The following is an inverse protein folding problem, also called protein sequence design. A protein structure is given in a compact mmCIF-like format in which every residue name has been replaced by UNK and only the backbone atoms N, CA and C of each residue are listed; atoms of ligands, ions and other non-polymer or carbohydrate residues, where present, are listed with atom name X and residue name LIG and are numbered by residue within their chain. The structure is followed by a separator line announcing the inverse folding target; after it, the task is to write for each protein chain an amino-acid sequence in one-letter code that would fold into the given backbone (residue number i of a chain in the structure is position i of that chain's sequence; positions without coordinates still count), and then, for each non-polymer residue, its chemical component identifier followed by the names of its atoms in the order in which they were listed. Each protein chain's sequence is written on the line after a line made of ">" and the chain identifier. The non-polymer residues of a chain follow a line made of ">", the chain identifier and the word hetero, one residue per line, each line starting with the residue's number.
data_IF_012721286402
#
_entry.id   IF_012721286402
#
_cell.length_a   1.000
_cell.length_b   1.000
_cell.length_c   1.000
_cell.angle_alpha   90.00
_cell.angle_beta   90.00
_cell.angle_gamma   90.00
#
_symmetry.space_group_name_H-M   'P 1'
#
loop_
_entity.id
_entity.type
_entity.pdbx_description
1 polymer ?
#
# COMPACT_ATOMS: atom_id res chain seq x y z
N UNK A 1 -4.50 -8.98 -9.92
CA UNK A 1 -4.91 -7.69 -10.55
C UNK A 1 -6.18 -7.45 -10.57
N UNK A 2 -7.06 -7.63 -8.94
CA UNK A 2 -7.95 -6.55 -9.68
C UNK A 2 -7.84 -5.51 -7.97
N UNK A 3 -7.12 -5.66 -7.23
CA UNK A 3 -6.94 -4.86 -6.50
C UNK A 3 -5.71 -3.20 -6.94
N UNK A 4 -4.89 -3.46 -7.70
CA UNK A 4 -3.99 -2.46 -8.44
C UNK A 4 -4.89 -0.83 -8.94
N UNK A 5 -5.85 -1.59 -9.36
CA UNK A 5 -6.86 -0.80 -10.14
C UNK A 5 -7.81 0.26 -8.93
N UNK A 6 -7.94 -0.36 -8.14
CA UNK A 6 -8.69 0.08 -7.10
C UNK A 6 -7.65 0.83 -5.97
N UNK A 7 -6.32 1.29 -6.04
CA UNK A 7 -5.42 1.63 -5.36
C UNK A 7 -4.66 2.77 -6.28
N UNK A 8 -5.06 2.66 -7.59
CA UNK A 8 -5.47 3.99 -8.27
C UNK A 8 -5.86 5.10 -8.70
N UNK A 9 -7.52 4.76 -8.15
CA UNK A 9 -8.83 5.22 -8.23
C UNK A 9 -8.40 5.96 -7.08
N UNK A 10 -8.46 5.40 -5.64
CA UNK A 10 -7.70 5.64 -4.32
C UNK A 10 -6.63 7.14 -4.65
N UNK A 11 -5.85 7.04 -5.37
CA UNK A 11 -4.86 7.77 -5.03
C UNK A 11 -4.90 9.08 -6.30
N UNK A 12 -6.05 8.63 -7.63
CA UNK A 12 -6.35 9.70 -8.04
C UNK A 12 -7.51 10.66 -8.05
N UNK A 13 -8.37 10.11 -6.47
CA UNK A 13 -9.02 10.54 -5.69
C UNK A 13 -10.72 10.36 -6.31
N UNK A 14 -11.26 9.31 -7.00
CA UNK A 14 -12.04 8.86 -7.56
C UNK A 14 -12.27 7.80 -6.79
N UNK A 15 -11.92 7.36 -5.71
CA UNK A 15 -12.36 6.33 -4.50
C UNK A 15 -11.86 6.90 -3.52
N UNK A 16 -12.99 6.72 -2.38
CA UNK A 16 -12.37 7.11 -1.25
C UNK A 16 -11.43 5.86 -0.61
N UNK A 17 -10.26 5.87 0.89
CA UNK A 17 -9.63 5.19 1.26
C UNK A 17 -10.19 4.12 1.95
N UNK A 18 -10.26 2.65 1.97
CA UNK A 18 -11.13 1.62 2.23
C UNK A 18 -9.31 0.48 2.68
N UNK A 19 -10.08 -0.53 3.16
CA UNK A 19 -9.98 -1.20 3.33
C UNK A 19 -8.70 -2.30 1.74
N UNK A 20 -7.32 -3.04 1.98
CA UNK A 20 -6.87 -3.09 0.91
C UNK A 20 -6.67 -4.62 1.36
N UNK A 21 -6.18 -5.47 -0.13
CA UNK A 21 -6.00 -6.99 0.84
C UNK A 21 -4.82 -6.71 0.86
N UNK A 22 -4.35 -8.05 1.83
CA UNK A 22 -3.15 -8.06 2.55
C UNK A 22 -2.02 -8.33 1.50
N UNK A 23 -2.82 -9.71 0.21
CA UNK A 23 -1.95 -9.95 -0.72
C UNK A 23 -1.45 -8.49 -1.40
N UNK A 24 -2.12 -7.60 -1.59
CA UNK A 24 -2.18 -6.61 -2.14
C UNK A 24 -0.80 -5.50 -1.81
N UNK A 25 -1.08 -5.49 -0.33
CA UNK A 25 -0.30 -4.24 0.31
C UNK A 25 1.44 -5.96 0.47
N UNK A 26 1.14 -6.90 0.64
CA UNK A 26 2.52 -7.83 0.03
C UNK A 26 3.16 -7.85 -0.84
N UNK A 27 2.36 -7.47 -2.18
CA UNK A 27 2.70 -7.77 -3.30
C UNK A 27 3.42 -6.29 -3.76
N UNK A 28 2.48 -5.32 -3.46
CA UNK A 28 3.35 -3.86 -3.70
C UNK A 28 4.65 -3.29 -2.88
N UNK A 29 4.35 -3.88 -1.75
CA UNK A 29 5.90 -3.59 -0.87
C UNK A 29 6.89 -4.72 -0.81
N UNK A 30 6.36 -5.81 -1.99
CA UNK A 30 7.80 -6.60 -2.39
C UNK A 30 8.03 -7.79 -0.84
N UNK A 31 6.82 -8.02 -0.34
CA UNK A 31 6.62 -8.65 0.91
C UNK A 31 7.09 -7.66 2.17
N UNK A 32 6.87 -6.67 2.37
CA UNK A 32 7.39 -5.42 3.10
C UNK A 32 8.80 -5.49 3.41
N UNK A 33 9.75 -5.18 2.16
CA UNK A 33 10.88 -5.48 1.66
C UNK A 33 11.54 -4.22 2.52
N UNK A 34 12.98 -4.08 3.32
CA UNK A 34 13.41 -3.38 4.03
C UNK A 34 13.93 -1.87 3.24
N UNK A 35 14.30 -2.38 1.86
CA UNK A 35 14.99 -2.03 0.98
C UNK A 35 13.29 -1.02 0.39
N UNK A 36 12.14 -0.90 0.40
CA UNK A 36 10.99 -0.37 0.20
C UNK A 36 10.99 0.79 1.45
N UNK A 37 11.18 0.31 2.78
CA UNK A 37 10.89 0.90 3.84
C UNK A 37 11.49 2.37 3.97
N UNK A 38 10.67 3.51 3.84
CA UNK A 38 10.98 5.12 3.78
C UNK A 38 10.74 5.57 5.24
N UNK A 39 10.42 4.85 6.36
CA UNK A 39 10.35 5.22 7.84
C UNK A 39 9.87 4.53 8.56
N UNK A 40 9.65 4.81 9.93
CA UNK A 40 8.83 4.10 11.03
C UNK A 40 9.24 5.41 12.14
N UNK A 41 7.92 5.25 12.61
CA UNK A 41 7.63 5.70 14.08
C UNK A 41 7.00 5.09 14.82
N UNK A 42 6.21 5.62 16.13
CA UNK A 42 5.62 5.18 16.87
C UNK A 42 3.74 4.58 16.51
N UNK A 43 3.33 5.07 15.17
CA UNK A 43 2.32 4.49 14.34
C UNK A 43 2.43 3.32 13.32
N UNK A 44 4.04 3.21 13.34
CA UNK A 44 4.01 2.02 12.44
C UNK A 44 5.30 2.21 11.50
N UNK A 45 4.91 1.59 10.42
CA UNK A 45 5.83 1.42 9.34
C UNK A 45 5.82 1.92 8.10
N UNK A 46 6.33 2.91 7.45
CA UNK A 46 5.96 3.13 6.51
C UNK A 46 6.86 2.93 5.14
N UNK A 47 6.07 2.16 3.76
CA UNK A 47 6.58 1.89 2.98
C UNK A 47 6.72 2.56 1.27
N UNK A 48 7.08 2.69 0.11
CA UNK A 48 6.72 2.72 -0.70
C UNK A 48 6.10 2.33 -1.66
#
# INVERSE_FOLDING_TARGET
>A
MRGETVLERILEGDEEPKDLPLALLQHITNDFCEERKIGQGGFGDVYK
#
